data_IF_809249027227
#
_entry.id   IF_809249027227
#
_cell.length_a   1.000
_cell.length_b   1.000
_cell.length_c   1.000
_cell.angle_alpha   90.00
_cell.angle_beta   90.00
_cell.angle_gamma   90.00
#
_symmetry.space_group_name_H-M   'P 1'
#
loop_
_entity.id
_entity.type
_entity.pdbx_description
1 polymer ?
#
# COMPACT_ATOMS: atom_id res chain seq x y z
N UNK A 1 -18.13 -33.76 7.65
CA UNK A 1 -16.88 -33.55 6.62
C UNK A 1 -16.48 -31.70 6.33
N UNK A 2 -17.94 -31.13 5.59
CA UNK A 2 -17.28 -29.85 5.39
C UNK A 2 -17.56 -28.57 6.58
N UNK A 3 -17.46 -28.43 7.83
CA UNK A 3 -16.80 -28.00 9.27
C UNK A 3 -15.29 -28.10 9.23
N UNK A 4 -14.33 -29.25 8.90
CA UNK A 4 -12.96 -29.17 8.93
C UNK A 4 -12.73 -28.53 7.73
N UNK A 5 -12.83 -28.35 6.27
CA UNK A 5 -12.31 -27.38 5.07
C UNK A 5 -12.84 -26.31 5.82
N UNK A 6 -13.73 -25.76 6.27
CA UNK A 6 -14.45 -24.35 5.99
C UNK A 6 -13.28 -23.65 7.47
N UNK A 7 -12.88 -24.45 8.86
CA UNK A 7 -12.02 -24.41 9.60
C UNK A 7 -10.58 -23.97 9.01
N UNK A 8 -10.30 -24.74 8.00
CA UNK A 8 -8.78 -25.00 7.33
C UNK A 8 -8.72 -23.79 6.63
N UNK A 9 -9.90 -23.58 5.66
CA UNK A 9 -9.56 -22.16 4.76
C UNK A 9 -9.65 -20.95 5.50
N UNK A 10 -10.44 -20.66 6.57
CA UNK A 10 -10.63 -19.33 7.18
C UNK A 10 -9.15 -19.12 8.31
N UNK A 11 -8.93 -20.42 8.43
CA UNK A 11 -7.30 -19.93 9.38
C UNK A 11 -6.12 -20.06 8.36
N UNK A 12 -5.87 -20.82 6.74
CA UNK A 12 -5.16 -20.38 6.42
C UNK A 12 -5.32 -19.02 5.45
N UNK A 13 -6.52 -18.16 5.40
CA UNK A 13 -6.89 -17.01 5.03
C UNK A 13 -6.38 -16.16 6.32
N UNK A 14 -6.72 -16.57 7.75
CA UNK A 14 -6.24 -15.22 8.52
C UNK A 14 -4.65 -15.15 8.97
N UNK A 15 -4.03 -16.65 8.94
CA UNK A 15 -2.74 -16.74 9.04
C UNK A 15 -1.87 -16.19 7.33
N UNK A 16 -2.63 -16.37 5.83
CA UNK A 16 -1.83 -15.55 5.55
C UNK A 16 -1.77 -14.11 4.92
N UNK A 17 -3.12 -13.54 5.61
CA UNK A 17 -3.29 -12.30 5.73
C UNK A 17 -2.59 -11.16 6.46
N UNK A 18 -2.07 -12.19 7.56
CA UNK A 18 -1.40 -11.80 8.70
C UNK A 18 0.23 -12.14 8.15
N UNK A 19 0.57 -12.47 7.35
CA UNK A 19 2.02 -12.75 6.93
C UNK A 19 2.21 -11.30 6.15
N UNK A 20 1.20 -11.59 4.96
CA UNK A 20 0.85 -10.42 4.21
C UNK A 20 1.21 -8.91 4.50
N UNK A 21 0.23 -9.02 5.61
CA UNK A 21 0.57 -7.44 5.85
C UNK A 21 1.37 -6.77 6.94
N UNK A 22 2.30 -8.10 7.83
CA UNK A 22 3.17 -7.55 8.54
C UNK A 22 4.40 -7.43 7.70
N UNK A 23 4.39 -8.17 6.79
CA UNK A 23 5.64 -8.05 5.78
C UNK A 23 6.05 -6.73 4.84
N UNK A 24 4.60 -6.48 4.57
CA UNK A 24 4.38 -4.80 3.80
C UNK A 24 4.22 -4.16 4.88
N UNK A 25 4.21 -4.60 6.03
CA UNK A 25 3.92 -3.17 6.91
C UNK A 25 5.92 -2.89 7.25
N UNK A 26 6.45 -3.72 7.33
CA UNK A 26 7.91 -3.82 7.92
C UNK A 26 8.94 -3.32 6.48
N UNK A 27 8.08 -3.59 5.26
CA UNK A 27 8.73 -3.16 4.07
C UNK A 27 8.31 -1.34 4.16
N UNK A 28 6.65 -0.87 4.85
CA UNK A 28 6.76 0.19 4.51
C UNK A 28 7.26 1.24 5.60
N UNK A 29 7.65 1.04 7.07
CA UNK A 29 8.15 1.22 8.40
C UNK A 29 10.07 1.34 7.40
N UNK A 30 10.41 0.77 6.72
CA UNK A 30 11.82 0.71 6.48
C UNK A 30 11.63 2.11 5.75
N UNK A 31 10.61 1.88 4.64
CA UNK A 31 10.10 3.25 3.73
C UNK A 31 10.31 4.67 4.16
N UNK A 32 9.77 4.84 5.43
CA UNK A 32 9.15 5.99 6.46
C UNK A 32 11.00 6.06 6.75
N UNK A 33 11.27 5.35 7.65
CA UNK A 33 12.59 5.68 7.92
C UNK A 33 13.94 6.48 7.43
N UNK A 34 13.71 5.93 6.22
CA UNK A 34 15.03 5.92 4.94
C UNK A 34 14.56 6.77 3.98
N UNK A 35 13.51 6.97 3.46
CA UNK A 35 12.99 8.22 2.84
C UNK A 35 13.55 9.85 3.46
N UNK A 36 13.40 9.93 4.63
CA UNK A 36 13.82 11.19 5.14
C UNK A 36 15.39 11.49 5.25
N UNK A 37 16.06 10.10 4.85
CA UNK A 37 17.94 10.52 4.98
C UNK A 37 18.44 10.46 3.32
N UNK A 38 17.32 10.35 2.31
CA UNK A 38 17.88 10.73 0.90
C UNK A 38 17.96 12.26 0.73
N UNK A 39 19.19 12.30 -0.56
CA UNK A 39 19.62 13.69 -0.63
C UNK A 39 18.49 14.63 -1.56
N UNK A 40 17.51 14.21 -1.54
CA UNK A 40 16.30 14.63 -2.59
C UNK A 40 15.22 15.19 -1.41
N UNK A 41 15.44 15.03 -0.41
CA UNK A 41 14.62 15.52 0.22
C UNK A 41 13.50 16.96 0.43
N UNK A 42 14.46 18.00 -0.57
CA UNK A 42 13.81 19.16 -0.57
C UNK A 42 12.73 19.29 -1.68
N UNK A 43 12.20 18.28 -2.31
CA UNK A 43 11.55 18.16 -3.41
C UNK A 43 10.06 18.18 -3.43
N UNK A 44 9.29 18.45 -3.79
CA UNK A 44 7.55 19.01 -3.23
C UNK A 44 7.47 17.02 -3.50
N UNK A 45 7.98 16.71 -4.46
CA UNK A 45 7.21 15.63 -5.32
C UNK A 45 7.61 14.28 -4.01
N UNK A 46 8.94 14.17 -2.99
CA UNK A 46 9.02 13.72 -2.30
C UNK A 46 8.42 13.82 -1.37
N UNK A 47 8.17 15.02 -0.64
CA UNK A 47 7.09 14.65 0.55
C UNK A 47 5.60 14.09 0.20
N UNK A 48 5.22 14.26 -0.95
CA UNK A 48 4.67 13.29 -1.74
C UNK A 48 4.46 11.79 -1.85
N UNK A 49 5.49 11.44 -1.79
CA UNK A 49 6.37 9.66 -1.48
C UNK A 49 6.13 9.73 -0.14
N UNK A 50 6.75 10.32 0.64
CA UNK A 50 6.76 9.94 2.24
C UNK A 50 5.49 9.64 2.53
N UNK A 51 5.06 10.78 2.20
CA UNK A 51 3.48 10.53 2.69
C UNK A 51 2.45 9.49 2.47
N UNK A 52 2.75 8.70 1.13
CA UNK A 52 2.04 7.91 0.51
C UNK A 52 2.84 6.70 1.17
N UNK A 53 4.18 6.82 1.54
CA UNK A 53 4.58 5.47 2.43
C UNK A 53 3.96 5.56 3.42
N UNK A 54 3.85 6.34 4.22
CA UNK A 54 3.29 6.95 5.45
C UNK A 54 1.70 6.14 6.06
N UNK A 55 0.92 6.81 4.70
CA UNK A 55 -0.40 6.57 4.59
C UNK A 55 -0.41 4.72 4.38
N UNK A 56 0.42 4.08 3.54
CA UNK A 56 0.57 2.42 3.56
C UNK A 56 1.04 1.99 4.15
N UNK A 57 1.80 2.69 5.60
CA UNK A 57 2.45 1.82 6.69
C UNK A 57 1.37 1.78 7.67
N UNK A 58 0.56 2.68 7.68
CA UNK A 58 -0.95 2.98 8.71
C UNK A 58 -2.08 1.75 8.04
N UNK A 59 -2.15 1.46 6.82
CA UNK A 59 -3.36 0.80 6.41
C UNK A 59 -2.90 -0.67 6.83
N UNK A 60 -1.80 -0.91 6.76
CA UNK A 60 -1.32 -1.97 6.98
C UNK A 60 -0.97 -2.84 8.23
N UNK A 61 -0.81 -1.18 8.93
CA UNK A 61 -0.71 -1.79 10.17
C UNK A 61 -2.24 -1.69 11.04
N UNK A 62 -3.47 -1.04 10.42
CA UNK A 62 -4.38 -1.43 10.83
C UNK A 62 -5.39 -2.85 10.27
N UNK A 63 -4.88 -3.38 8.92
CA UNK A 63 -4.96 -4.20 8.81
C UNK A 63 -4.71 -5.65 9.02
N UNK A 64 -3.06 -5.41 9.77
CA UNK A 64 -2.37 -6.68 11.06
C UNK A 64 -3.52 -6.49 12.41
N UNK A 65 -3.67 -5.33 12.84
CA UNK A 65 -4.68 -4.88 14.07
C UNK A 65 -5.73 -5.54 13.77
N UNK A 66 -6.57 -5.67 12.59
CA UNK A 66 -7.90 -6.02 12.54
C UNK A 66 -7.83 -7.60 12.08
N UNK A 67 -6.58 -8.01 12.02
CA UNK A 67 -6.47 -9.28 11.67
C UNK A 67 -6.46 -10.27 12.52
N UNK A 68 -5.46 -9.77 13.77
CA UNK A 68 -5.48 -9.74 15.11
C UNK A 68 -6.53 -10.11 16.26
N UNK A 69 -6.89 -9.42 16.21
CA UNK A 69 -8.01 -8.40 16.96
C UNK A 69 -9.72 -9.04 16.63
N UNK A 70 -9.80 -9.65 15.21
CA UNK A 70 -10.85 -10.20 14.35
C UNK A 70 -12.00 -8.86 14.46
N UNK A 71 -11.09 -7.77 14.77
CA UNK A 71 -12.50 -6.62 14.68
C UNK A 71 -13.00 -6.17 13.45
N UNK A 72 -13.95 -6.69 13.04
CA UNK A 72 -14.55 -6.38 11.50
C UNK A 72 -14.44 -4.49 10.98
N UNK A 73 -14.65 -3.81 12.02
CA UNK A 73 -14.52 -2.71 11.87
C UNK A 73 -13.25 -2.29 11.50
N UNK A 74 -12.17 -2.50 12.44
CA UNK A 74 -10.42 -2.42 11.65
C UNK A 74 -10.51 -2.59 10.47
N UNK A 75 -11.07 -3.65 9.53
CA UNK A 75 -10.88 -4.25 8.51
C UNK A 75 -11.32 -3.45 7.61
N UNK A 76 -12.77 -3.11 7.92
CA UNK A 76 -13.70 -2.26 6.45
C UNK A 76 -12.78 -0.90 6.51
N UNK A 77 -11.94 0.20 7.97
CA UNK A 77 -11.53 1.15 7.67
C UNK A 77 -10.16 0.60 6.78
N UNK A 78 -9.07 -0.20 7.15
CA UNK A 78 -7.97 -0.59 6.12
C UNK A 78 -8.45 -0.68 5.40
N UNK A 79 -9.85 -0.97 4.81
CA UNK A 79 -10.29 -1.42 3.32
C UNK A 79 -9.93 0.24 2.79
N UNK A 80 -11.06 0.61 3.42
CA UNK A 80 -11.10 2.41 3.17
C UNK A 80 -10.00 2.92 2.73
N UNK A 81 -8.83 3.02 3.81
CA UNK A 81 -7.36 3.55 3.57
C UNK A 81 -6.49 2.93 2.67
N UNK A 82 -6.74 1.72 2.09
CA UNK A 82 -6.47 1.52 0.99
C UNK A 82 -7.19 1.66 -0.30
N UNK A 83 -8.19 1.94 -0.53
CA UNK A 83 -8.84 2.52 -1.59
C UNK A 83 -8.34 4.10 -1.39
N UNK A 84 -7.96 5.04 -0.74
CA UNK A 84 -7.02 6.08 -0.86
C UNK A 84 -5.85 6.07 -1.04
N UNK A 85 -5.13 4.89 -0.41
CA UNK A 85 -3.66 4.58 -0.65
C UNK A 85 -3.39 4.42 -2.29
N UNK A 86 -4.42 3.53 -3.07
CA UNK A 86 -4.44 3.27 -3.96
C UNK A 86 -4.80 4.29 -5.41
N UNK A 87 -5.59 5.27 -4.83
CA UNK A 87 -6.02 6.64 -5.67
C UNK A 87 -4.94 7.53 -5.72
N UNK A 88 -4.04 7.57 -4.31
CA UNK A 88 -3.57 8.68 -4.26
C UNK A 88 -1.63 8.03 -5.02
N UNK A 89 -1.63 6.79 -4.92
CA UNK A 89 -1.12 5.97 -5.51
C UNK A 89 -1.13 6.26 -7.77
N UNK A 90 -2.12 6.01 -7.86
CA UNK A 90 -3.03 6.66 -9.14
C UNK A 90 -2.56 7.90 -9.58
N UNK A 91 -2.81 9.30 -8.41
CA UNK A 91 -1.98 10.48 -9.15
C UNK A 91 -0.74 10.88 -9.20
N UNK A 92 -0.08 10.20 -8.38
CA UNK A 92 1.85 10.12 -8.45
C UNK A 92 2.05 9.49 -9.72
N UNK A 93 1.44 8.27 -10.36
CA UNK A 93 2.21 7.61 -11.24
C UNK A 93 1.26 7.73 -12.35
N UNK A 94 0.31 8.72 -12.96
CA UNK A 94 -0.62 8.88 -14.01
C UNK A 94 0.15 10.12 -14.70
N UNK A 95 1.00 11.21 -13.81
CA UNK A 95 1.60 11.83 -15.02
C UNK A 95 2.86 11.77 -15.27
N UNK A 96 3.43 11.21 -14.69
CA UNK A 96 4.58 10.37 -15.13
C UNK A 96 4.60 9.61 -16.46
N UNK A 97 3.15 8.92 -16.32
CA UNK A 97 3.08 8.24 -17.58
C UNK A 97 2.25 8.64 -18.86
N UNK A 98 1.78 9.83 -18.49
CA UNK A 98 1.16 10.62 -19.49
C UNK A 98 2.43 11.78 -19.85
N UNK A 99 3.39 12.00 -19.61
CA UNK A 99 4.69 12.31 -20.19
C UNK A 99 5.39 11.48 -20.75
N UNK A 100 5.53 10.32 -20.07
CA UNK A 100 5.72 9.15 -21.31
C UNK A 100 5.29 8.82 -22.77
N UNK A 101 4.19 8.40 -22.25
CA UNK A 101 3.11 8.57 -23.66
C UNK A 101 3.50 9.48 -24.57
N UNK A 102 2.99 10.79 -24.18
CA UNK A 102 3.19 11.87 -25.08
C UNK A 102 4.63 12.12 -25.84
N UNK A 103 5.32 11.96 -25.22
CA UNK A 103 7.28 11.61 -25.82
C UNK A 103 7.12 11.01 -26.44
N UNK A 104 6.31 9.71 -26.43
CA UNK A 104 6.53 8.71 -27.49
C UNK A 104 5.75 8.85 -28.46
N UNK A 105 4.79 9.55 -28.70
CA UNK A 105 3.80 9.88 -29.71
C UNK A 105 4.31 11.41 -30.77
N UNK A 106 5.29 11.88 -29.91
CA UNK A 106 5.96 12.92 -30.84
C UNK A 106 7.43 12.09 -30.99
N UNK A 107 7.49 11.00 -31.01
CA UNK A 107 8.92 10.45 -31.42
C UNK A 107 8.50 9.67 -32.54
N UNK A 108 7.11 9.34 -32.74
CA UNK A 108 6.65 8.14 -33.68
C UNK A 108 5.98 9.42 -35.09
N UNK A 109 6.25 10.49 -35.14
CA UNK A 109 5.44 11.67 -36.25
C UNK A 109 7.37 12.21 -36.77
N UNK A 110 8.44 11.66 -36.40
CA UNK A 110 10.06 12.24 -36.77
C UNK A 110 9.67 10.76 -37.97
#
# INVERSE_FOLDING_TARGET
>A
MCWADCFLCCFSLQTGAIFVSSYMFALGLLGTVYIPFLPFSDDPAFNNIYLYTLLLSATFLLALYGALSETKTAVFISLLLGIVAFLYWISLTLPSFMDKVHRWFYLSEI
#
